data_IF_380150392776
#
_entry.id   IF_380150392776
#
_cell.length_a   1.000
_cell.length_b   1.000
_cell.length_c   1.000
_cell.angle_alpha   90.00
_cell.angle_beta   90.00
_cell.angle_gamma   90.00
#
_symmetry.space_group_name_H-M   'P 1'
#
loop_
_entity.id
_entity.type
_entity.pdbx_description
1 polymer ?
#
# COMPACT_ATOMS: atom_id res chain seq x y z
N UNK A 1 -2.11 9.21 3.64
CA UNK A 1 -3.26 7.91 2.23
C UNK A 1 -4.60 8.05 2.96
N UNK A 2 -5.01 8.01 4.53
CA UNK A 2 -6.46 8.06 4.51
C UNK A 2 -7.28 9.35 4.50
N UNK A 3 -6.64 10.63 4.36
CA UNK A 3 -6.95 11.52 4.13
C UNK A 3 -7.77 11.80 2.86
N UNK A 4 -7.08 11.14 1.46
CA UNK A 4 -7.45 11.04 0.50
C UNK A 4 -8.69 9.87 0.07
N UNK A 5 -8.79 8.44 0.57
CA UNK A 5 -9.48 7.67 0.50
C UNK A 5 -10.94 8.12 0.99
N UNK A 6 -10.79 9.08 2.38
CA UNK A 6 -11.62 10.44 3.34
C UNK A 6 -12.32 10.86 2.33
N UNK A 7 -11.82 11.70 1.52
CA UNK A 7 -12.25 12.53 0.34
C UNK A 7 -13.13 12.09 -0.34
N UNK A 8 -12.70 10.69 -1.00
CA UNK A 8 -13.21 10.15 -2.18
C UNK A 8 -14.77 9.69 -1.58
N UNK A 9 -14.50 9.04 -0.45
CA UNK A 9 -15.94 9.07 0.44
C UNK A 9 -16.88 9.77 0.40
N UNK A 10 -16.24 11.31 1.37
CA UNK A 10 -17.04 12.56 0.90
C UNK A 10 -17.74 12.72 -0.01
N UNK A 11 -17.40 12.60 -1.31
CA UNK A 11 -17.70 12.61 -2.77
C UNK A 11 -19.03 11.84 -3.05
N UNK A 12 -18.67 10.71 -2.76
CA UNK A 12 -19.71 9.82 -3.11
C UNK A 12 -20.97 9.74 -2.02
N UNK A 13 -20.65 9.75 -0.44
CA UNK A 13 -21.84 10.20 0.53
C UNK A 13 -20.85 11.47 1.27
N UNK A 14 -21.71 12.64 1.21
CA UNK A 14 -21.36 13.70 2.18
C UNK A 14 -21.33 13.62 3.67
N UNK A 15 -20.82 13.97 4.12
CA UNK A 15 -20.00 13.94 5.83
C UNK A 15 -19.35 12.81 5.98
N UNK A 16 -19.28 11.63 5.27
CA UNK A 16 -18.17 10.90 5.70
C UNK A 16 -16.78 11.33 5.47
N UNK A 17 -16.47 12.33 5.12
CA UNK A 17 -15.37 12.71 5.96
C UNK A 17 -14.97 13.04 7.16
N UNK A 18 -16.12 13.99 7.24
CA UNK A 18 -15.94 14.53 8.97
C UNK A 18 -15.92 13.43 10.05
N UNK A 19 -17.09 12.11 9.60
CA UNK A 19 -17.23 10.78 10.47
C UNK A 19 -16.07 9.69 9.95
N UNK A 20 -15.45 10.01 9.21
CA UNK A 20 -14.38 8.85 9.38
C UNK A 20 -12.87 9.39 9.67
N UNK A 21 -13.01 11.05 9.61
CA UNK A 21 -11.71 11.92 10.57
C UNK A 21 -11.89 11.38 11.54
N UNK A 22 -12.89 11.72 12.50
CA UNK A 22 -13.37 11.98 13.96
C UNK A 22 -12.98 10.57 14.46
N UNK A 23 -13.10 9.08 13.84
CA UNK A 23 -13.01 8.06 14.15
C UNK A 23 -11.55 7.57 13.83
N UNK A 24 -10.85 7.91 12.98
CA UNK A 24 -9.13 7.35 12.75
C UNK A 24 -8.47 8.04 14.27
N UNK A 25 -7.70 6.58 13.93
CA UNK A 25 -6.54 7.19 15.07
C UNK A 25 -5.60 6.84 14.17
N UNK A 26 -4.38 8.09 14.98
CA UNK A 26 -2.97 7.87 14.11
C UNK A 26 -1.99 7.27 14.55
N UNK A 27 -2.16 6.00 14.02
CA UNK A 27 -1.41 5.08 15.35
C UNK A 27 0.48 5.12 14.41
N UNK A 28 0.44 5.92 13.11
CA UNK A 28 1.68 5.55 12.78
C UNK A 28 1.84 6.92 11.87
N UNK A 29 3.12 7.25 11.24
CA UNK A 29 3.64 8.47 10.64
C UNK A 29 3.41 9.93 11.72
N UNK A 30 2.89 9.86 12.77
CA UNK A 30 2.57 10.86 13.49
C UNK A 30 3.83 11.51 14.43
N UNK A 31 4.19 12.47 14.94
CA UNK A 31 5.26 12.47 15.83
C UNK A 31 5.55 11.85 17.05
N UNK A 32 4.47 11.25 17.38
CA UNK A 32 4.54 10.71 18.64
C UNK A 32 4.14 8.85 18.58
N UNK A 33 3.83 8.96 17.21
CA UNK A 33 3.90 7.30 16.89
C UNK A 33 5.50 6.87 17.44
N UNK A 34 4.61 5.47 18.05
CA UNK A 34 6.38 4.47 18.77
C UNK A 34 6.75 4.06 17.15
N UNK A 35 8.22 3.55 17.11
CA UNK A 35 8.78 3.08 16.41
C UNK A 35 8.29 1.55 16.09
N UNK A 36 8.73 0.89 14.36
CA UNK A 36 8.06 0.17 14.08
C UNK A 36 8.76 -0.96 15.03
N UNK A 37 8.12 -2.06 14.86
CA UNK A 37 8.72 -3.21 15.73
C UNK A 37 9.74 -3.40 14.69
N UNK A 38 10.63 -4.54 15.45
CA UNK A 38 11.96 -4.58 14.72
C UNK A 38 11.86 -6.23 13.29
N UNK A 39 10.64 -7.08 13.42
CA UNK A 39 10.58 -8.28 13.07
C UNK A 39 9.24 -8.49 13.01
N UNK A 40 8.47 -7.65 12.60
CA UNK A 40 6.87 -7.80 12.39
C UNK A 40 6.35 -6.37 11.29
N UNK A 41 5.64 -7.27 10.66
CA UNK A 41 4.69 -5.94 9.71
C UNK A 41 3.75 -5.14 10.93
N UNK A 42 4.18 -3.85 11.25
CA UNK A 42 3.65 -3.14 12.05
C UNK A 42 2.14 -3.08 11.56
N UNK A 43 1.49 -2.88 10.48
CA UNK A 43 0.06 -3.30 10.75
C UNK A 43 -0.73 -4.40 10.97
N UNK A 44 -0.32 -5.25 10.59
CA UNK A 44 -0.65 -6.24 11.42
C UNK A 44 -0.72 -6.43 12.68
N UNK A 45 0.39 -6.34 12.87
CA UNK A 45 0.65 -6.17 14.53
C UNK A 45 -0.27 -5.50 15.45
N UNK A 46 -0.57 -4.07 14.88
CA UNK A 46 -1.92 -3.58 15.60
C UNK A 46 -2.68 -3.87 15.51
N UNK A 47 -3.33 -4.55 14.76
CA UNK A 47 -4.40 -5.46 14.49
C UNK A 47 -4.61 -6.57 15.38
N UNK A 48 -4.05 -7.58 15.24
CA UNK A 48 -3.81 -8.35 15.76
C UNK A 48 -3.65 -8.37 17.66
N UNK A 49 -2.82 -7.00 17.89
CA UNK A 49 -2.91 -6.69 19.08
C UNK A 49 -4.10 -5.89 19.70
N UNK A 50 -5.27 -5.74 18.50
CA UNK A 50 -6.44 -4.99 19.31
C UNK A 50 -6.09 -3.37 19.37
N UNK A 51 -5.27 -3.01 18.62
CA UNK A 51 -5.10 -1.63 19.05
C UNK A 51 -6.06 -0.71 17.89
N UNK A 52 -6.37 -1.42 16.66
CA UNK A 52 -7.14 -1.05 15.63
C UNK A 52 -7.92 -2.09 15.12
N UNK A 53 -9.40 -2.50 14.85
CA UNK A 53 -10.07 -3.15 13.83
C UNK A 53 -10.27 -3.22 12.31
N UNK A 54 -9.53 -2.03 12.25
CA UNK A 54 -9.31 -1.88 10.72
C UNK A 54 -7.84 -1.08 10.06
N UNK A 55 -7.37 -1.57 10.07
CA UNK A 55 -5.85 -0.68 9.49
C UNK A 55 -5.95 -0.40 7.88
N UNK A 56 -6.36 1.22 7.06
CA UNK A 56 -5.64 1.67 5.80
C UNK A 56 -4.55 1.41 5.54
N UNK A 57 -4.18 0.54 4.62
CA UNK A 57 -2.83 0.05 4.00
C UNK A 57 -2.88 0.33 2.70
N UNK A 58 -1.70 0.74 2.04
CA UNK A 58 -1.28 -0.27 0.91
C UNK A 58 -1.71 -2.02 0.55
N UNK A 59 -1.89 -2.02 -0.56
CA UNK A 59 -1.97 -3.60 -0.99
C UNK A 59 -0.90 -4.52 -0.04
N UNK A 60 0.56 -3.55 -0.91
CA UNK A 60 2.15 -4.14 -0.79
C UNK A 60 1.97 -4.75 0.66
N UNK A 61 1.72 -3.82 1.67
CA UNK A 61 1.70 -3.25 2.84
C UNK A 61 0.31 -4.97 3.68
N UNK A 62 -0.50 -4.43 3.38
CA UNK A 62 -1.69 -5.83 3.84
C UNK A 62 -1.09 -7.15 3.33
N UNK A 63 -0.95 -7.56 2.12
CA UNK A 63 0.28 -9.00 1.59
C UNK A 63 1.09 -8.83 2.68
N UNK A 64 2.13 -8.60 3.13
CA UNK A 64 2.86 -8.48 4.24
C UNK A 64 1.97 -8.67 5.34
N UNK A 65 1.13 -7.96 6.19
CA UNK A 65 0.58 -8.51 7.04
C UNK A 65 -0.03 -9.33 7.81
N UNK A 66 -0.70 -10.03 6.25
CA UNK A 66 -1.43 -10.96 5.65
C UNK A 66 -0.54 -12.12 6.36
N UNK A 67 0.61 -12.35 5.34
CA UNK A 67 1.41 -13.63 5.75
C UNK A 67 2.05 -13.53 7.21
N UNK A 68 1.95 -12.62 8.02
CA UNK A 68 2.18 -12.69 9.46
C UNK A 68 1.12 -13.43 10.16
N UNK A 69 -0.05 -12.56 9.64
CA UNK A 69 -1.26 -12.73 10.41
C UNK A 69 -2.63 -13.34 9.56
N UNK A 70 -2.66 -15.28 9.05
CA UNK A 70 -3.02 -15.51 8.05
C UNK A 70 -4.65 -15.18 8.38
N UNK A 71 -5.06 -15.28 9.82
CA UNK A 71 -6.37 -14.99 9.64
C UNK A 71 -7.13 -13.49 9.62
N UNK A 72 -6.00 -12.24 9.31
CA UNK A 72 -6.42 -11.04 8.84
C UNK A 72 -6.77 -11.15 7.83
N UNK A 73 -8.62 -10.29 7.47
CA UNK A 73 -9.01 -10.41 6.30
C UNK A 73 -8.32 -9.02 5.80
N UNK A 74 -7.95 -9.00 4.15
CA UNK A 74 -8.01 -7.66 3.14
C UNK A 74 -8.98 -7.63 2.25
N UNK A 75 -9.40 -6.53 2.72
CA UNK A 75 -10.85 -5.77 2.11
C UNK A 75 -9.90 -4.84 0.94
N UNK A 76 -10.80 -5.18 0.10
CA UNK A 76 -10.00 -4.22 -1.30
C UNK A 76 -11.19 -2.97 -1.31
N UNK A 77 -10.27 -1.85 -1.83
CA UNK A 77 -11.56 -0.89 -1.77
C UNK A 77 -11.96 -1.35 -3.56
N UNK A 78 -13.33 -0.67 -3.77
CA UNK A 78 -13.94 -0.47 -4.83
C UNK A 78 -12.90 0.46 -5.56
N UNK A 79 -12.82 0.59 -6.66
CA UNK A 79 -11.83 1.57 -7.54
C UNK A 79 -12.63 3.17 -7.52
N UNK A 80 -14.01 3.32 -6.97
CA UNK A 80 -14.23 4.68 -6.52
C UNK A 80 -13.35 5.31 -5.41
N UNK A 81 -13.19 4.55 -4.40
CA UNK A 81 -12.61 5.00 -3.03
C UNK A 81 -11.18 4.24 -3.06
N UNK A 82 -10.25 3.72 -3.99
CA UNK A 82 -8.79 3.04 -4.23
C UNK A 82 -8.08 4.15 -4.23
N UNK A 83 -6.93 4.19 -3.83
CA UNK A 83 -6.06 5.46 -3.76
C UNK A 83 -4.37 4.72 -3.84
N UNK A 84 -4.34 4.93 -5.13
CA UNK A 84 -3.22 4.33 -5.94
C UNK A 84 -1.77 5.74 -5.41
N UNK A 85 -0.50 4.78 -5.22
CA UNK A 85 0.74 5.77 -5.08
C UNK A 85 1.98 5.28 -6.88
N UNK A 86 1.99 6.28 -7.38
CA UNK A 86 3.01 5.70 -8.62
C UNK A 86 3.87 5.84 -7.96
N UNK A 87 5.07 4.81 -8.34
CA UNK A 87 6.53 4.32 -8.01
C UNK A 87 7.11 4.78 -9.33
N UNK A 88 8.08 5.43 -9.19
CA UNK A 88 9.15 6.15 -9.66
C UNK A 88 10.93 5.33 -9.28
N UNK A 89 12.14 5.66 -10.94
CA UNK A 89 12.48 4.24 -10.82
C UNK A 89 13.75 5.45 -11.41
N UNK A 90 15.14 5.84 -10.76
CA UNK A 90 15.71 6.61 -10.94
C UNK A 90 17.73 6.42 -10.97
N UNK A 91 18.24 6.24 -12.08
CA UNK A 91 19.74 5.94 -12.02
C UNK A 91 20.20 7.30 -11.57
N UNK A 92 21.18 7.33 -11.04
CA UNK A 92 21.93 8.77 -10.69
C UNK A 92 23.22 9.02 -11.84
N UNK A 93 23.58 10.18 -12.19
CA UNK A 93 24.82 10.03 -13.44
C UNK A 93 25.91 9.70 -12.71
N UNK A 94 26.17 9.31 -11.48
CA UNK A 94 27.25 8.77 -11.26
C UNK A 94 27.25 7.42 -10.50
N UNK A 95 26.34 6.22 -11.11
CA UNK A 95 26.07 5.45 -10.34
C UNK A 95 26.86 4.36 -11.22
N UNK A 96 27.31 3.68 -10.51
CA UNK A 96 27.94 1.90 -11.42
C UNK A 96 27.13 1.71 -12.37
N UNK A 97 27.69 0.87 -13.23
CA UNK A 97 27.39 0.36 -14.65
C UNK A 97 26.01 -0.92 -13.92
N UNK A 98 26.51 -1.57 -12.51
CA UNK A 98 25.83 -2.38 -12.03
C UNK A 98 24.06 -1.76 -11.79
N UNK A 99 24.10 -0.68 -11.59
CA UNK A 99 23.10 0.17 -11.06
C UNK A 99 21.96 0.36 -12.71
N UNK A 100 22.77 0.50 -13.87
CA UNK A 100 21.96 0.48 -14.60
C UNK A 100 21.09 -0.62 -14.99
N UNK A 101 21.95 -2.08 -14.98
CA UNK A 101 21.66 -3.47 -15.23
C UNK A 101 20.29 -4.09 -13.90
N UNK A 102 20.51 -3.58 -13.05
CA UNK A 102 19.28 -3.35 -11.93
C UNK A 102 18.09 -2.84 -11.94
N UNK A 103 18.10 -1.65 -12.78
CA UNK A 103 17.62 -0.69 -13.12
C UNK A 103 16.47 -1.54 -14.27
N UNK A 104 17.23 -2.05 -15.21
CA UNK A 104 16.69 -2.92 -16.69
C UNK A 104 15.93 -3.67 -15.88
N UNK A 105 16.64 -5.05 -14.80
CA UNK A 105 16.36 -5.67 -14.76
C UNK A 105 14.30 -5.58 -13.67
N UNK A 106 14.31 -4.60 -12.78
CA UNK A 106 13.13 -4.39 -12.15
C UNK A 106 11.83 -3.62 -13.30
N UNK A 107 12.46 -3.33 -14.52
CA UNK A 107 11.53 -2.28 -15.22
C UNK A 107 11.16 -4.09 -16.46
N UNK A 108 11.99 -5.38 -16.10
CA UNK A 108 11.78 -6.29 -16.71
C UNK A 108 11.25 -7.34 -15.81
N UNK A 109 12.19 -8.49 -16.08
CA UNK A 109 12.36 -9.90 -15.02
C UNK A 109 11.49 -9.42 -13.63
N UNK A 110 11.76 -8.58 -13.15
CA UNK A 110 11.68 -7.37 -11.69
C UNK A 110 10.29 -7.54 -11.65
N UNK A 111 9.69 -7.09 -12.50
CA UNK A 111 7.57 -6.92 -12.63
C UNK A 111 7.37 -8.12 -12.42
N UNK A 112 7.62 -9.38 -12.69
CA UNK A 112 6.95 -10.55 -11.93
C UNK A 112 7.03 -10.29 -10.31
N UNK A 113 8.09 -10.53 -9.49
CA UNK A 113 8.64 -10.59 -8.59
C UNK A 113 7.63 -9.37 -7.78
N UNK A 114 7.43 -7.74 -8.11
CA UNK A 114 7.00 -6.81 -7.77
C UNK A 114 5.32 -7.30 -8.03
N UNK A 115 4.70 -8.17 -8.64
CA UNK A 115 3.23 -7.88 -8.79
C UNK A 115 2.91 -9.20 -7.53
N UNK A 116 4.17 -10.09 -7.68
CA UNK A 116 4.12 -11.39 -6.19
C UNK A 116 3.43 -10.19 -5.03
N UNK A 117 4.46 -9.01 -5.08
CA UNK A 117 4.22 -8.17 -3.59
C UNK A 117 3.61 -7.20 -3.94
N UNK A 118 2.32 -7.19 -4.72
CA UNK A 118 0.99 -6.70 -4.61
C UNK A 118 1.20 -5.15 -5.63
N UNK A 119 2.23 -4.97 -6.56
CA UNK A 119 2.49 -4.08 -7.28
C UNK A 119 2.12 -4.20 -8.48
N UNK A 120 1.60 -3.05 -9.13
CA UNK A 120 1.09 -3.27 -10.28
C UNK A 120 2.12 -2.23 -11.44
N UNK A 121 2.22 -2.95 -12.66
CA UNK A 121 2.67 -2.68 -13.53
C UNK A 121 1.96 -1.40 -14.10
N UNK A 122 1.96 0.02 -14.32
CA UNK A 122 1.40 1.63 -14.63
C UNK A 122 1.58 1.16 -16.26
N UNK A 123 2.17 0.40 -16.90
CA UNK A 123 2.32 0.46 -18.35
C UNK A 123 2.44 -0.38 -19.19
N UNK A 124 2.09 -1.78 -18.48
CA UNK A 124 1.18 -3.07 -19.08
C UNK A 124 -0.25 -2.61 -19.57
N UNK A 125 -0.52 -2.54 -21.22
CA UNK A 125 -1.52 -2.83 -21.29
C UNK A 125 -2.39 -3.87 -20.59
N UNK A 126 -3.43 -3.58 -19.95
CA UNK A 126 -4.05 -4.35 -19.35
C UNK A 126 -4.34 -5.83 -20.11
N UNK A 127 -3.93 -7.03 -20.03
CA UNK A 127 -4.16 -7.71 -21.23
C UNK A 127 -5.70 -8.12 -21.10
N UNK A 128 -6.11 -7.82 -21.82
CA UNK A 128 -7.61 -7.99 -22.29
C UNK A 128 -7.78 -9.31 -22.32
N UNK A 129 -9.10 -9.53 -21.16
CA UNK A 129 -9.30 -10.73 -20.71
C UNK A 129 -9.39 -11.76 -21.64
N UNK A 130 -8.38 -12.72 -21.14
CA UNK A 130 -8.61 -14.29 -21.84
C UNK A 130 -9.63 -14.26 -22.24
N UNK A 131 -10.60 -14.81 -23.13
CA UNK A 131 -11.42 -15.17 -23.41
C UNK A 131 -11.39 -16.48 -23.13
#
# INVERSE_FOLDING_TARGET
MPGRVFRKADALRPGAFATLSGKALQLMGGPNSPPPPANRVLYGALVADGKADIFLVYCTGARAAQRENPDQQIVEFPEALAVGADYGLTVTLTAAPAAYRFAMFILSDGQRILAEKGFVAPNLPSSAAAR
#
